data_IF_839599664398
#
_entry.id   IF_839599664398
#
_cell.length_a   1.000
_cell.length_b   1.000
_cell.length_c   1.000
_cell.angle_alpha   90.00
_cell.angle_beta   90.00
_cell.angle_gamma   90.00
#
_symmetry.space_group_name_H-M   'P 1'
#
loop_
_entity.id
_entity.type
_entity.pdbx_description
1 polymer ?
#
# COMPACT_ATOMS: atom_id res chain seq x y z
N UNK A 1 -8.96 3.91 15.28
CA UNK A 1 -7.59 3.30 15.51
C UNK A 1 -7.89 2.62 17.00
N UNK A 2 -7.87 1.53 17.99
CA UNK A 2 -7.37 0.78 18.94
C UNK A 2 -5.85 1.36 19.05
N UNK A 3 -5.87 1.52 20.99
CA UNK A 3 -4.84 1.83 21.49
C UNK A 3 -3.24 1.53 21.20
N UNK A 4 -3.85 -0.26 21.28
CA UNK A 4 -2.27 -0.97 20.34
C UNK A 4 -2.18 -0.76 19.46
N UNK A 5 -2.83 -0.50 18.45
CA UNK A 5 -2.17 0.19 17.20
C UNK A 5 -2.10 1.48 16.69
N UNK A 6 -2.50 2.43 17.70
CA UNK A 6 -2.20 3.37 17.43
C UNK A 6 -0.37 3.58 18.14
N UNK A 7 -0.01 2.82 19.45
CA UNK A 7 1.54 2.53 19.68
C UNK A 7 2.07 2.24 18.39
N UNK A 8 2.01 0.97 18.23
CA UNK A 8 2.67 0.01 16.75
C UNK A 8 3.02 1.03 15.64
N UNK A 9 1.65 1.89 15.24
CA UNK A 9 1.37 2.81 14.03
C UNK A 9 2.28 3.96 14.12
N UNK A 10 2.17 4.67 15.67
CA UNK A 10 3.45 5.81 16.22
C UNK A 10 5.05 5.23 16.31
N UNK A 11 5.37 4.20 16.24
CA UNK A 11 6.67 3.40 15.98
C UNK A 11 7.38 3.17 14.72
N UNK A 12 6.31 2.17 13.67
CA UNK A 12 6.89 2.81 12.49
C UNK A 12 6.91 3.90 11.90
N UNK A 13 5.84 4.67 12.14
CA UNK A 13 6.22 6.41 11.28
C UNK A 13 7.80 6.81 11.77
N UNK A 14 7.80 6.81 12.79
CA UNK A 14 8.79 7.53 13.66
C UNK A 14 10.58 6.86 12.78
N UNK A 15 10.12 5.09 12.63
CA UNK A 15 11.01 4.40 11.56
C UNK A 15 11.48 4.62 10.47
N UNK A 16 9.88 4.67 10.03
CA UNK A 16 10.08 5.02 8.15
C UNK A 16 10.53 6.28 7.90
N UNK A 17 10.36 7.55 8.57
CA UNK A 17 10.68 8.79 8.46
C UNK A 17 12.41 8.94 9.14
N UNK A 18 13.18 8.17 9.11
CA UNK A 18 14.21 8.27 9.49
C UNK A 18 15.34 7.33 8.77
N UNK A 19 14.10 6.19 7.46
CA UNK A 19 14.81 5.58 6.53
C UNK A 19 15.46 5.91 5.26
N UNK A 20 16.53 5.81 4.74
CA UNK A 20 17.13 5.93 3.76
C UNK A 20 15.97 6.11 2.69
N UNK A 21 16.00 7.13 1.48
CA UNK A 21 15.27 7.29 0.14
C UNK A 21 14.73 5.71 -0.40
N UNK A 22 15.47 4.65 -0.21
CA UNK A 22 16.11 3.28 -0.89
C UNK A 22 15.19 2.68 0.42
N UNK A 23 15.35 2.73 1.66
CA UNK A 23 15.15 1.90 2.84
C UNK A 23 13.32 2.30 2.98
N UNK A 24 12.80 3.57 2.53
CA UNK A 24 11.71 4.33 2.76
C UNK A 24 10.71 3.64 1.63
N UNK A 25 11.63 3.63 0.16
CA UNK A 25 10.91 3.10 -0.98
C UNK A 25 10.35 1.96 -0.41
N UNK A 26 10.95 0.61 -0.11
CA UNK A 26 11.13 -0.61 -0.17
C UNK A 26 10.29 -0.70 0.94
N UNK A 27 10.37 -0.23 2.32
CA UNK A 27 9.53 -0.91 3.37
C UNK A 27 7.98 -0.29 3.58
N UNK A 28 7.87 1.00 2.75
CA UNK A 28 6.59 1.79 2.63
C UNK A 28 5.22 0.91 1.76
N UNK A 29 6.42 0.16 0.30
CA UNK A 29 5.42 -0.54 -0.41
C UNK A 29 5.65 -2.37 0.23
N UNK A 30 5.98 -2.70 0.45
CA UNK A 30 6.15 -3.99 2.05
C UNK A 30 4.94 -3.57 2.49
N UNK A 31 5.07 -2.50 3.50
CA UNK A 31 3.70 -2.90 4.33
C UNK A 31 2.48 -2.48 3.99
N UNK A 32 2.08 -1.69 2.22
CA UNK A 32 1.06 -1.50 2.15
C UNK A 32 0.80 -3.00 0.95
N UNK A 33 1.63 -3.90 0.53
CA UNK A 33 1.50 -5.37 -0.23
C UNK A 33 1.31 -6.36 0.69
N UNK A 34 1.38 -6.28 2.05
CA UNK A 34 1.32 -6.93 3.33
C UNK A 34 -0.51 -6.62 3.84
N UNK A 35 -0.73 -5.09 3.68
CA UNK A 35 -2.77 -4.76 3.87
C UNK A 35 -3.26 -5.96 2.92
N UNK A 36 -2.92 -4.97 1.21
CA UNK A 36 -3.55 -6.16 0.61
C UNK A 36 -3.76 -7.82 0.75
N UNK A 37 -2.46 -8.06 1.18
CA UNK A 37 -2.83 -9.42 1.06
C UNK A 37 -3.55 -10.21 2.19
N UNK A 38 -3.45 -9.50 3.56
CA UNK A 38 -4.32 -9.56 4.92
C UNK A 38 -6.30 -9.24 4.03
N UNK A 39 -5.95 -8.21 2.95
CA UNK A 39 -7.45 -7.84 2.52
C UNK A 39 -8.06 -8.67 2.00
N UNK A 40 -7.29 -9.64 0.75
CA UNK A 40 -7.48 -10.29 0.55
C UNK A 40 -8.09 -11.62 1.23
N UNK A 41 -7.14 -12.40 1.79
CA UNK A 41 -7.39 -13.34 2.57
C UNK A 41 -8.72 -12.54 3.33
N UNK A 42 -9.14 -12.08 3.98
CA UNK A 42 -10.33 -11.14 4.83
C UNK A 42 -11.60 -11.85 4.00
N UNK A 43 -11.83 -11.32 2.76
CA UNK A 43 -12.69 -11.53 1.45
C UNK A 43 -13.16 -12.80 1.45
N UNK A 44 -11.85 -13.49 1.09
CA UNK A 44 -11.92 -15.09 0.66
C UNK A 44 -12.60 -16.13 1.83
N UNK A 45 -12.73 -17.06 1.30
CA UNK A 45 -13.71 -18.05 2.22
C UNK A 45 -12.65 -18.97 2.64
N UNK A 46 -11.93 -19.39 4.24
CA UNK A 46 -10.96 -19.18 5.02
C UNK A 46 -10.72 -20.60 4.89
N UNK A 47 -9.45 -20.87 4.91
CA UNK A 47 -8.71 -22.49 4.34
C UNK A 47 -8.12 -22.59 3.52
N UNK A 48 -7.13 -23.37 3.23
CA UNK A 48 -5.97 -23.17 2.47
C UNK A 48 -5.82 -23.03 1.16
N UNK A 49 -7.26 -23.14 0.61
CA UNK A 49 -7.24 -22.97 -0.64
C UNK A 49 -7.20 -21.35 -1.05
N UNK A 50 -7.84 -20.73 -0.20
CA UNK A 50 -7.27 -19.14 0.38
C UNK A 50 -5.37 -18.61 0.57
N UNK A 51 -5.20 -19.35 0.98
CA UNK A 51 -3.42 -19.16 1.42
C UNK A 51 -2.61 -19.67 0.35
N UNK A 52 -3.15 -20.93 -0.68
CA UNK A 52 -2.28 -21.21 -1.64
C UNK A 52 -2.58 -19.82 -3.17
N UNK A 53 -3.34 -19.53 -2.92
CA UNK A 53 -4.07 -17.90 -3.92
C UNK A 53 -3.21 -16.95 -3.43
N UNK A 54 -2.50 -16.79 -2.43
CA UNK A 54 -2.34 -15.32 -2.22
C UNK A 54 -0.86 -15.67 -1.48
N UNK A 55 -0.56 -16.68 -0.62
CA UNK A 55 1.08 -16.58 -0.12
C UNK A 55 1.97 -17.28 -0.62
N UNK A 56 1.83 -18.76 -1.00
CA UNK A 56 2.98 -19.48 -2.15
C UNK A 56 3.37 -18.95 -3.26
N UNK A 57 4.76 -19.13 -3.46
CA UNK A 57 5.74 -18.85 -4.65
C UNK A 57 5.18 -19.06 -5.84
N UNK A 58 4.13 -19.60 -6.12
CA UNK A 58 3.59 -19.72 -7.40
C UNK A 58 1.78 -19.40 -7.21
N UNK A 59 1.57 -18.56 -5.82
CA UNK A 59 0.23 -17.46 -5.65
C UNK A 59 -0.37 -16.37 -6.68
N UNK A 60 -1.30 -16.92 -7.52
CA UNK A 60 -1.74 -16.05 -8.44
C UNK A 60 -1.45 -14.11 -7.81
N UNK A 61 -2.01 -14.48 -6.68
CA UNK A 61 -2.17 -13.26 -5.77
C UNK A 61 -0.64 -13.17 -5.00
N UNK A 62 0.12 -13.41 -5.71
CA UNK A 62 1.66 -13.77 -5.18
C UNK A 62 2.78 -12.64 -4.75
N UNK A 63 2.31 -11.11 -6.15
CA UNK A 63 3.30 -10.41 -6.03
C UNK A 63 2.22 -9.11 -6.08
N UNK A 64 2.78 -8.39 -5.47
CA UNK A 64 2.14 -7.29 -5.21
C UNK A 64 1.55 -5.85 -6.25
N UNK A 65 1.77 -6.44 -7.29
CA UNK A 65 0.64 -6.14 -8.53
C UNK A 65 -0.47 -7.08 -8.82
N UNK A 66 -0.37 -7.98 -8.62
CA UNK A 66 -1.14 -9.32 -8.69
C UNK A 66 -2.37 -9.26 -7.22
N UNK A 67 -2.30 -8.51 -6.14
CA UNK A 67 -2.60 -7.98 -5.16
C UNK A 67 -3.70 -6.96 -5.67
N UNK A 68 -2.70 -5.83 -5.87
CA UNK A 68 -3.26 -4.37 -6.11
C UNK A 68 -5.02 -4.59 -7.19
N UNK A 69 -4.30 -5.52 -7.93
CA UNK A 69 -5.32 -5.80 -9.35
C UNK A 69 -7.09 -6.59 -8.50
N UNK A 70 -6.18 -8.00 -7.79
CA UNK A 70 -7.68 -8.63 -7.12
C UNK A 70 -7.98 -8.08 -6.58
N UNK A 71 -7.75 -7.02 -5.43
CA UNK A 71 -8.52 -5.93 -4.39
C UNK A 71 -9.19 -5.25 -5.09
N UNK A 72 -8.95 -4.96 -6.59
CA UNK A 72 -9.87 -3.71 -7.28
C UNK A 72 -10.77 -4.60 -7.92
N UNK A 73 -10.17 -5.34 -8.56
CA UNK A 73 -10.98 -6.31 -9.07
C UNK A 73 -12.30 -6.87 -8.46
N UNK A 74 -12.29 -7.28 -6.74
CA UNK A 74 -13.35 -7.75 -5.87
C UNK A 74 -14.02 -5.95 -5.29
N UNK A 75 -13.64 -5.04 -5.98
CA UNK A 75 -14.37 -3.89 -5.11
C UNK A 75 -13.72 -3.93 -3.67
N UNK A 76 -12.77 -3.79 -3.34
CA UNK A 76 -12.15 -4.23 -1.93
C UNK A 76 -11.45 -2.85 -1.70
N UNK A 77 -10.75 -1.72 -2.84
CA UNK A 77 -10.13 -0.97 -3.27
C UNK A 77 -10.57 0.32 -4.02
N UNK A 78 -10.93 1.46 -4.21
CA UNK A 78 -11.30 2.61 -4.65
C UNK A 78 -9.96 2.39 -6.43
N UNK A 79 -10.57 2.99 -7.25
CA UNK A 79 -9.71 3.62 -8.20
C UNK A 79 -8.57 4.34 -7.84
N UNK A 80 -9.08 4.93 -7.09
CA UNK A 80 -7.87 6.46 -6.31
C UNK A 80 -6.80 5.54 -6.06
N UNK A 81 -7.46 4.74 -4.46
CA UNK A 81 -6.40 4.26 -4.16
C UNK A 81 -5.36 2.50 -5.17
N UNK A 82 -6.04 2.21 -6.31
CA UNK A 82 -5.59 1.49 -6.95
C UNK A 82 -4.40 2.06 -7.84
N UNK A 83 -4.62 3.65 -8.12
CA UNK A 83 -3.88 4.35 -8.60
C UNK A 83 -2.31 4.61 -7.81
N UNK A 84 -2.78 5.08 -6.78
CA UNK A 84 -1.53 5.53 -5.84
C UNK A 84 -0.62 4.01 -5.43
N UNK A 85 -1.73 2.74 -4.98
CA UNK A 85 -0.07 1.47 -4.87
C UNK A 85 0.07 1.25 -5.87
N UNK A 86 -0.50 1.67 -7.81
CA UNK A 86 0.53 1.49 -8.84
C UNK A 86 1.97 2.34 -9.11
N UNK A 87 1.35 4.07 -8.27
CA UNK A 87 3.13 4.48 -8.34
C UNK A 87 3.78 4.26 -7.63
N UNK A 88 3.50 3.48 -5.67
CA UNK A 88 4.07 3.19 -5.28
C UNK A 88 5.21 2.46 -5.76
N UNK A 89 4.22 1.29 -5.94
CA UNK A 89 5.00 -0.05 -6.93
C UNK A 89 5.76 0.37 -7.65
N UNK A 90 5.67 1.28 -8.32
CA UNK A 90 6.42 1.79 -9.98
C UNK A 90 7.80 2.63 -9.11
N UNK A 91 7.69 3.52 -8.05
CA UNK A 91 9.28 4.20 -7.53
C UNK A 91 9.87 2.61 -6.56
N UNK A 92 9.13 1.86 -6.32
CA UNK A 92 9.81 0.68 -5.06
C UNK A 92 10.88 0.03 -6.26
N UNK A 93 10.03 -0.42 -7.72
CA UNK A 93 10.89 -0.49 -8.66
C UNK A 93 12.07 -0.07 -9.22
N UNK A 94 11.71 1.18 -9.34
CA UNK A 94 13.28 2.06 -9.48
C UNK A 94 14.40 1.94 -8.56
N UNK A 95 13.73 2.15 -7.06
CA UNK A 95 14.47 1.86 -6.51
C UNK A 95 15.19 0.43 -6.23
N UNK A 96 13.92 -0.36 -6.16
CA UNK A 96 14.86 -1.91 -5.94
C UNK A 96 16.21 -2.67 -7.68
N UNK A 97 15.82 -1.63 -8.85
CA UNK A 97 16.40 -2.33 -10.04
C UNK A 97 17.40 -1.51 -10.27
N UNK A 98 17.93 -0.28 -9.30
CA UNK A 98 18.94 0.74 -9.64
C UNK A 98 19.92 0.32 -8.57
N UNK A 99 21.19 0.36 -9.33
CA UNK A 99 22.48 -0.38 -8.25
C UNK A 99 22.63 0.78 -7.15
N UNK A 100 22.91 2.13 -7.71
CA UNK A 100 23.40 3.19 -7.22
C UNK A 100 22.48 4.28 -7.22
N UNK A 101 22.69 5.27 -6.58
CA UNK A 101 22.86 6.60 -6.53
C UNK A 101 21.02 7.09 -6.98
N UNK A 102 20.06 6.31 -6.15
CA UNK A 102 19.11 6.65 -6.64
C UNK A 102 18.06 7.80 -5.69
N UNK A 103 17.20 8.62 -5.97
CA UNK A 103 17.17 9.34 -4.79
C UNK A 103 16.01 9.79 -5.20
N UNK A 104 14.57 10.45 -4.05
CA UNK A 104 13.77 11.09 -4.10
C UNK A 104 14.20 12.68 -5.10
N UNK A 105 15.39 12.69 -5.26
CA UNK A 105 15.55 14.10 -6.12
C UNK A 105 15.78 13.72 -7.86
N UNK A 106 15.42 12.27 -7.98
CA UNK A 106 15.62 12.18 -9.34
C UNK A 106 14.53 12.47 -10.10
N UNK A 107 14.02 13.05 -11.12
CA UNK A 107 13.16 13.72 -11.95
C UNK A 107 12.31 12.62 -12.54
N UNK A 108 12.65 11.41 -12.35
CA UNK A 108 11.28 10.41 -12.91
C UNK A 108 10.71 10.40 -11.08
N UNK A 109 11.13 9.86 -10.56
CA UNK A 109 10.89 9.71 -9.18
C UNK A 109 9.79 10.88 -8.93
N UNK A 110 10.45 11.85 -9.26
CA UNK A 110 9.54 13.28 -8.61
C UNK A 110 8.11 13.50 -9.27
N UNK A 111 8.26 12.98 -11.10
CA UNK A 111 7.38 12.77 -11.64
C UNK A 111 6.13 12.01 -11.25
N UNK A 112 6.45 10.86 -10.12
CA UNK A 112 5.53 9.69 -9.57
C UNK A 112 5.00 10.27 -8.74
N UNK A 113 6.31 10.77 -7.57
CA UNK A 113 5.26 11.80 -6.90
C UNK A 113 4.19 12.70 -6.49
N UNK A 114 4.27 13.61 -7.59
CA UNK A 114 3.58 14.66 -7.85
C UNK A 114 1.82 13.89 -8.77
N UNK A 115 1.67 12.61 -9.05
CA UNK A 115 1.14 11.84 -9.96
C UNK A 115 0.26 11.41 -8.14
N UNK A 116 0.59 11.20 -7.25
CA UNK A 116 0.06 10.86 -5.75
C UNK A 116 -1.33 11.57 -5.62
N UNK A 117 -2.32 10.89 -5.49
CA UNK A 117 -3.67 11.81 -5.08
C UNK A 117 -3.45 12.18 -3.68
N UNK A 118 -2.85 11.22 -2.79
CA UNK A 118 -3.17 11.47 -1.04
C UNK A 118 -2.84 12.95 -1.03
N UNK A 119 -3.98 13.41 0.13
CA UNK A 119 -4.10 14.59 0.46
C UNK A 119 -2.89 14.92 1.34
N UNK A 120 -2.64 16.51 0.53
CA UNK A 120 -1.67 17.23 1.02
C UNK A 120 -1.51 18.38 2.00
N UNK A 121 -0.54 18.24 3.38
CA UNK A 121 -0.76 18.95 4.25
C UNK A 121 -0.77 20.77 3.26
N UNK A 122 -1.51 21.27 3.89
CA UNK A 122 -1.63 23.10 3.33
C UNK A 122 0.15 23.57 4.04
N UNK A 123 -0.02 23.66 5.60
CA UNK A 123 0.86 24.19 6.34
C UNK A 123 2.62 23.34 5.57
N UNK A 124 2.65 22.02 5.53
CA UNK A 124 4.01 21.68 4.85
C UNK A 124 4.21 22.52 3.48
N UNK A 125 3.21 23.06 2.84
CA UNK A 125 3.75 23.63 1.43
C UNK A 125 4.66 25.23 1.94
N UNK A 126 3.54 25.60 2.54
CA UNK A 126 4.18 27.13 3.25
C UNK A 126 5.44 27.15 3.59
N UNK A 127 6.05 26.09 4.85
CA UNK A 127 6.99 26.33 5.33
C UNK A 127 8.40 25.93 4.37
N UNK A 128 8.11 25.25 3.58
CA UNK A 128 9.26 24.88 2.50
C UNK A 128 9.24 25.36 1.02
N UNK A 129 8.48 26.10 1.04
CA UNK A 129 8.52 26.79 -0.53
C UNK A 129 7.95 25.63 -1.51
N UNK A 130 7.16 24.61 -1.10
CA UNK A 130 6.65 23.68 -2.12
C UNK A 130 6.71 22.02 -0.99
N UNK A 131 5.57 21.36 -1.88
CA UNK A 131 6.10 19.77 -1.38
C UNK A 131 6.84 18.80 -1.21
N UNK A 132 8.18 18.59 -0.33
CA UNK A 132 8.85 17.30 -0.89
C UNK A 132 8.59 16.23 -1.70
N UNK A 133 9.24 15.46 -3.09
CA UNK A 133 8.58 14.26 -2.89
C UNK A 133 8.88 13.20 -2.84
N UNK A 134 9.57 13.25 -1.29
CA UNK A 134 10.06 11.99 -0.45
C UNK A 134 8.69 11.97 0.40
N UNK A 135 8.27 13.58 0.72
CA UNK A 135 7.65 13.73 1.78
C UNK A 135 6.20 13.31 1.04
N UNK A 136 5.83 13.57 -0.34
CA UNK A 136 4.55 12.83 -0.68
C UNK A 136 4.21 11.70 -1.20
N UNK A 137 5.46 10.52 -1.12
CA UNK A 137 5.61 9.34 -1.06
C UNK A 137 5.12 8.60 0.26
N UNK A 138 5.69 9.42 1.33
CA UNK A 138 5.82 9.22 2.99
C UNK A 138 3.95 9.12 3.46
N UNK A 139 3.50 10.55 3.02
CA UNK A 139 2.15 10.73 3.68
C UNK A 139 1.51 9.75 2.59
N UNK A 140 1.37 9.50 1.35
CA UNK A 140 0.74 8.67 0.72
C UNK A 140 0.65 7.50 1.33
N UNK A 141 2.57 6.98 1.19
CA UNK A 141 1.98 5.39 2.34
C UNK A 141 1.21 5.73 3.54
N UNK A 142 1.43 6.47 4.01
CA UNK A 142 0.69 6.30 5.87
C UNK A 142 -0.66 6.55 5.64
N UNK A 143 -1.08 7.13 4.58
CA UNK A 143 -2.15 7.64 4.36
C UNK A 143 -3.43 6.20 3.66
N UNK A 144 -2.30 5.30 2.60
CA UNK A 144 -3.28 4.23 2.22
C UNK A 144 -2.95 2.77 3.06
N UNK A 145 -2.07 3.31 4.07
CA UNK A 145 -1.65 1.96 4.89
C UNK A 145 -2.96 2.20 6.58
N UNK A 146 -3.39 3.51 6.73
CA UNK A 146 -4.24 3.79 7.23
C UNK A 146 -5.51 3.28 6.96
N UNK A 147 -6.23 3.77 5.73
CA UNK A 147 -6.87 3.22 5.33
C UNK A 147 -7.75 1.72 4.45
N UNK A 148 -5.85 1.54 4.54
CA UNK A 148 -6.15 -0.46 4.66
C UNK A 148 -6.47 -1.01 5.87
N UNK A 149 -5.72 -0.84 6.87
CA UNK A 149 -5.38 -1.01 8.02
C UNK A 149 -6.75 -1.78 8.88
N UNK A 150 -7.98 -1.05 8.68
CA UNK A 150 -9.21 -1.29 8.77
C UNK A 150 -10.10 -2.12 8.04
N UNK A 151 -10.15 -1.90 6.41
CA UNK A 151 -10.70 -2.31 5.42
C UNK A 151 -10.79 -3.80 5.63
N UNK A 152 -10.40 -5.00 6.45
CA UNK A 152 -10.94 -5.83 6.61
C UNK A 152 -12.47 -6.09 7.41
N UNK A 153 -11.97 -5.26 8.41
CA UNK A 153 -13.43 -5.36 9.63
C UNK A 153 -14.51 -4.56 8.83
N UNK A 154 -14.20 -3.28 7.78
CA UNK A 154 -15.20 -2.88 7.07
C UNK A 154 -16.00 -3.70 6.03
N UNK A 155 -14.81 -4.76 5.61
CA UNK A 155 -15.32 -5.22 4.18
C UNK A 155 -16.19 -6.81 5.05
N UNK A 156 -15.78 -7.36 6.02
CA UNK A 156 -16.83 -8.58 6.61
C UNK A 156 -17.95 -8.77 6.02
N UNK A 157 -19.18 -7.44 5.86
CA UNK A 157 -20.49 -7.77 4.96
C UNK A 157 -19.96 -8.30 3.54
N UNK A 158 -19.12 -8.10 3.17
CA UNK A 158 -18.90 -8.78 1.96
C UNK A 158 -17.95 -9.13 1.79
N UNK A 159 -17.38 -10.75 2.70
CA UNK A 159 -16.55 -11.39 2.77
C UNK A 159 -17.61 -12.66 2.06
N UNK A 160 -16.49 -13.38 1.04
CA UNK A 160 -17.44 -14.69 0.24
C UNK A 160 -17.82 -15.48 1.36
N UNK A 161 -18.99 -16.36 0.84
CA UNK A 161 -19.76 -17.27 1.23
C UNK A 161 -19.95 -18.45 0.35
N UNK A 162 -19.84 -19.53 1.03
CA UNK A 162 -20.38 -20.41 -0.10
C UNK A 162 -22.14 -21.07 -0.30
N UNK A 163 -22.42 -21.07 -1.01
CA UNK A 163 -24.20 -20.73 -1.52
C UNK A 163 -24.20 -22.13 -1.93
N UNK A 164 -25.35 -22.59 -2.07
CA UNK A 164 -26.04 -23.94 -2.17
C UNK A 164 -26.80 -22.86 -3.49
N UNK A 165 -26.80 -23.36 -5.21
CA UNK A 165 -27.50 -22.93 -6.02
C UNK A 165 -28.39 -23.87 -6.41
N UNK A 166 -29.51 -23.29 -7.19
CA UNK A 166 -30.84 -24.04 -7.09
C UNK A 166 -30.88 -24.72 -7.82
N UNK A 167 -30.09 -25.09 -8.79
CA UNK A 167 -30.17 -25.45 -10.34
C UNK A 167 -30.06 -27.07 -10.07
#
# INVERSE_FOLDING_TARGET
MHEQDIAYFSGFLEEFQKESDRGGALVGAALLDARLERLLLAHMLPGKVAEDLVIGGNAPFGTFSSRINGCYAFGLITASERQDLNIVRSIRNEFAHREHGITFADSKIQGFCSSLKSRRSPEMIEQNGGYPPRQRFNDAVIFNAMQLWYRPEHAAPFKAQERAWPY
#
